data_IF_052949551158
#
_entry.id   IF_052949551158
#
_cell.length_a   1.000
_cell.length_b   1.000
_cell.length_c   1.000
_cell.angle_alpha   90.00
_cell.angle_beta   90.00
_cell.angle_gamma   90.00
#
_symmetry.space_group_name_H-M   'P 1'
#
loop_
_entity.id
_entity.type
_entity.pdbx_description
1 polymer ?
#
# COMPACT_ATOMS: atom_id res chain seq x y z
N UNK A 1 -7.59 -5.16 -26.97
CA UNK A 1 -8.06 -4.42 -25.63
C UNK A 1 -7.07 -4.41 -24.73
N UNK A 2 -6.70 -3.03 -24.19
CA UNK A 2 -5.75 -2.70 -23.41
C UNK A 2 -6.09 -3.15 -21.87
N UNK A 3 -6.07 -3.93 -20.92
CA UNK A 3 -6.29 -4.06 -19.49
C UNK A 3 -5.67 -2.84 -18.47
N UNK A 4 -5.70 -2.34 -17.83
CA UNK A 4 -5.05 -1.63 -16.67
C UNK A 4 -4.96 -2.40 -15.67
N UNK A 5 -3.62 -1.71 -15.28
CA UNK A 5 -3.34 -3.07 -14.17
C UNK A 5 -3.71 -2.45 -13.06
N UNK A 6 -3.65 -3.22 -12.04
CA UNK A 6 -3.89 -3.26 -10.52
C UNK A 6 -2.49 -2.77 -9.65
N UNK A 7 -2.14 -1.74 -9.30
CA UNK A 7 -0.66 -1.36 -8.74
C UNK A 7 -1.04 -1.11 -7.07
N UNK A 8 -0.41 -0.88 -6.41
CA UNK A 8 -0.08 -0.24 -5.17
C UNK A 8 -0.51 1.46 -5.34
N UNK A 9 -1.54 1.74 -4.14
CA UNK A 9 -1.05 3.06 -4.12
C UNK A 9 -0.09 4.13 -4.32
N UNK A 10 1.22 4.14 -3.90
CA UNK A 10 2.21 4.20 -3.77
C UNK A 10 2.70 4.31 -4.88
N UNK A 11 2.61 3.40 -5.80
CA UNK A 11 3.23 3.15 -7.26
C UNK A 11 2.38 4.16 -8.00
N UNK A 12 1.15 4.26 -7.95
CA UNK A 12 0.18 5.20 -8.60
C UNK A 12 0.65 6.73 -8.66
N UNK A 13 0.52 7.02 -7.13
CA UNK A 13 1.65 7.99 -6.66
C UNK A 13 2.88 8.88 -7.32
N UNK A 14 3.87 7.65 -7.55
CA UNK A 14 4.81 7.51 -8.18
C UNK A 14 5.08 7.77 -9.69
N UNK A 15 4.00 7.39 -10.41
CA UNK A 15 3.62 7.45 -11.30
C UNK A 15 3.01 8.88 -11.85
N UNK A 16 2.19 9.31 -11.14
CA UNK A 16 1.38 10.57 -11.37
C UNK A 16 2.76 11.69 -11.08
N UNK A 17 3.59 11.39 -10.23
CA UNK A 17 4.18 12.52 -10.35
C UNK A 17 5.29 12.73 -11.26
N UNK A 18 6.06 11.39 -11.36
CA UNK A 18 6.73 11.24 -12.90
C UNK A 18 6.21 11.85 -13.81
N UNK A 19 4.85 11.64 -14.25
CA UNK A 19 4.13 12.10 -15.50
C UNK A 19 4.15 13.70 -15.68
N UNK A 20 3.73 14.18 -14.18
CA UNK A 20 3.53 15.78 -14.02
C UNK A 20 4.44 16.00 -14.41
N UNK A 21 5.85 15.72 -13.92
CA UNK A 21 7.61 16.11 -13.98
C UNK A 21 7.83 16.06 -15.32
N UNK A 22 7.19 15.27 -16.27
CA UNK A 22 7.92 14.64 -17.26
C UNK A 22 8.42 14.04 -17.39
N UNK A 23 8.69 13.10 -16.75
CA UNK A 23 9.93 12.12 -16.69
C UNK A 23 9.35 11.06 -17.56
N UNK A 24 9.99 10.39 -18.45
CA UNK A 24 10.37 9.38 -19.44
C UNK A 24 10.45 8.44 -18.13
N UNK A 25 9.50 6.70 -19.35
CA UNK A 25 9.56 5.55 -18.30
C UNK A 25 11.05 5.13 -17.71
N UNK A 26 12.45 5.59 -18.86
CA UNK A 26 13.56 5.12 -18.17
C UNK A 26 13.62 6.21 -16.99
N UNK A 27 13.41 7.34 -16.73
CA UNK A 27 13.36 8.33 -15.85
C UNK A 27 12.68 7.61 -14.41
N UNK A 28 11.66 6.80 -14.41
CA UNK A 28 10.95 6.62 -13.42
C UNK A 28 11.67 5.50 -13.10
N UNK A 29 12.19 4.35 -13.76
CA UNK A 29 13.23 3.77 -13.39
C UNK A 29 14.05 4.01 -12.80
N UNK A 30 15.33 5.34 -13.16
CA UNK A 30 16.07 5.48 -12.84
C UNK A 30 15.81 7.34 -12.15
N UNK A 31 15.07 7.29 -11.19
CA UNK A 31 15.01 8.88 -11.10
C UNK A 31 16.29 9.78 -10.52
N UNK A 32 17.39 8.93 -10.49
CA UNK A 32 18.71 9.45 -9.95
C UNK A 32 19.69 9.50 -10.45
N UNK A 33 19.24 8.63 -11.55
CA UNK A 33 20.29 8.47 -12.82
C UNK A 33 20.39 10.00 -14.09
N UNK A 34 20.72 9.27 -14.66
CA UNK A 34 21.43 10.35 -16.09
C UNK A 34 19.71 10.32 -16.58
N UNK A 35 18.53 9.63 -16.68
CA UNK A 35 17.35 9.45 -17.65
C UNK A 35 16.47 10.22 -16.55
N UNK A 36 16.56 10.51 -14.97
CA UNK A 36 15.94 10.64 -14.00
C UNK A 36 15.91 12.04 -13.79
N UNK A 37 17.02 12.58 -14.29
CA UNK A 37 17.09 13.95 -14.03
C UNK A 37 16.92 14.25 -12.16
N UNK A 38 17.12 13.28 -11.36
CA UNK A 38 17.34 13.50 -10.29
C UNK A 38 15.45 13.96 -9.54
N UNK A 39 15.13 13.05 -8.46
CA UNK A 39 14.05 13.05 -8.17
C UNK A 39 13.93 14.49 -7.27
N UNK A 40 12.65 15.50 -7.55
CA UNK A 40 12.66 16.67 -7.10
C UNK A 40 12.27 16.38 -5.60
N UNK A 41 12.88 17.67 -4.74
CA UNK A 41 12.50 17.28 -3.22
C UNK A 41 11.29 17.61 -2.97
N UNK A 42 10.62 18.12 -4.03
CA UNK A 42 9.00 17.94 -3.43
C UNK A 42 8.06 16.85 -3.49
N UNK A 43 9.11 15.81 -3.82
CA UNK A 43 8.28 14.72 -3.73
C UNK A 43 8.11 13.72 -2.47
N UNK A 44 6.87 13.74 -1.99
CA UNK A 44 6.80 13.31 -0.63
C UNK A 44 6.51 11.71 0.06
N UNK A 45 6.68 10.69 -1.09
CA UNK A 45 6.60 9.56 -1.35
C UNK A 45 7.69 9.10 -0.76
N UNK A 46 7.91 7.65 -0.07
CA UNK A 46 9.19 6.69 -0.09
C UNK A 46 9.59 6.01 -1.29
N UNK A 47 10.84 6.95 -1.97
CA UNK A 47 11.53 6.78 -3.60
C UNK A 47 11.41 5.20 -3.21
N UNK A 48 12.14 4.78 -1.97
CA UNK A 48 13.06 3.16 -2.20
C UNK A 48 11.89 2.56 -2.23
N UNK A 49 11.16 2.45 -1.44
CA UNK A 49 9.87 1.51 -1.42
C UNK A 49 9.17 1.51 -2.59
N UNK A 50 8.77 2.38 -3.70
CA UNK A 50 8.69 2.35 -5.12
C UNK A 50 9.36 1.62 -6.07
N UNK A 51 10.89 1.99 -5.49
CA UNK A 51 11.90 1.42 -6.95
C UNK A 51 11.76 -0.36 -6.37
N UNK A 52 11.74 -1.04 -5.37
CA UNK A 52 11.84 -2.22 -4.84
C UNK A 52 10.68 -2.87 -5.59
N UNK A 53 9.40 -2.23 -5.27
CA UNK A 53 8.13 -2.85 -5.81
C UNK A 53 8.31 -2.62 -7.44
N UNK A 54 8.94 -1.44 -8.10
CA UNK A 54 9.29 -1.05 -9.57
C UNK A 54 10.12 -2.73 -10.22
N UNK A 55 11.20 -3.14 -9.27
CA UNK A 55 12.43 -3.71 -9.34
C UNK A 55 11.57 -5.16 -9.40
N UNK A 56 10.87 -5.75 -8.67
CA UNK A 56 10.36 -6.91 -8.79
C UNK A 56 8.97 -6.73 -9.28
N UNK A 57 8.57 -5.87 -10.33
CA UNK A 57 7.34 -5.67 -10.83
C UNK A 57 7.09 -5.08 -12.07
N UNK A 58 8.29 -5.00 -12.89
CA UNK A 58 8.91 -3.78 -13.90
C UNK A 58 8.02 -4.13 -15.07
N UNK A 59 7.48 -5.36 -15.58
CA UNK A 59 6.37 -5.39 -16.69
C UNK A 59 5.23 -4.59 -16.36
N UNK A 60 4.55 -4.95 -15.06
CA UNK A 60 3.12 -4.69 -14.59
C UNK A 60 3.74 -3.02 -14.48
N UNK A 61 4.73 -2.54 -13.88
CA UNK A 61 5.05 -0.93 -13.94
C UNK A 61 4.41 -0.91 -15.40
N UNK A 62 5.29 -0.92 -16.38
CA UNK A 62 5.40 -0.99 -17.73
C UNK A 62 4.17 -0.57 -18.13
N UNK A 63 3.54 -1.71 -17.96
CA UNK A 63 1.82 -1.67 -18.67
C UNK A 63 1.32 -0.88 -17.87
N UNK A 64 1.31 -0.50 -16.43
CA UNK A 64 0.26 0.65 -15.84
C UNK A 64 0.67 2.33 -16.27
N UNK A 65 1.97 2.23 -16.57
CA UNK A 65 2.44 3.67 -17.44
C UNK A 65 2.06 3.77 -18.52
N UNK A 66 1.88 2.60 -19.28
CA UNK A 66 1.08 2.88 -20.92
C UNK A 66 -0.25 3.14 -20.92
N UNK A 67 -0.55 1.74 -20.25
CA UNK A 67 -2.24 1.58 -20.63
C UNK A 67 -3.12 2.18 -19.38
N UNK A 68 -2.60 2.54 -18.03
CA UNK A 68 -2.83 3.42 -17.21
C UNK A 68 -3.60 2.76 -16.18
N UNK A 69 -4.04 2.68 -14.96
CA UNK A 69 -4.03 1.51 -14.17
C UNK A 69 -5.21 1.92 -13.14
N UNK A 70 -5.38 0.79 -12.11
CA UNK A 70 -6.48 0.95 -11.36
C UNK A 70 -5.77 0.70 -9.92
N UNK A 71 -6.30 2.04 -8.83
CA UNK A 71 -5.61 2.18 -7.72
C UNK A 71 -5.99 0.97 -6.73
N UNK A 72 -4.71 0.37 -5.85
CA UNK A 72 -4.87 -0.57 -4.86
C UNK A 72 -5.31 0.25 -3.62
N UNK A 73 -6.42 0.47 -2.82
CA UNK A 73 -5.76 1.23 -1.66
C UNK A 73 -5.04 0.32 -0.68
N UNK A 74 -4.73 1.54 0.37
CA UNK A 74 -3.44 0.74 1.15
C UNK A 74 -4.59 -0.69 2.72
N UNK A 75 -4.07 -1.37 2.88
CA UNK A 75 -4.40 -1.91 4.03
C UNK A 75 -3.36 -2.00 4.79
N UNK A 76 -4.30 -2.34 6.43
CA UNK A 76 -3.69 -2.05 7.34
C UNK A 76 -4.05 -2.68 8.34
N UNK A 77 -2.66 -3.68 8.85
CA UNK A 77 -3.06 -4.62 9.96
C UNK A 77 -2.97 -3.76 11.97
N UNK A 78 -3.96 -3.84 12.56
CA UNK A 78 -4.70 -3.24 13.78
C UNK A 78 -3.50 -4.08 14.82
N UNK A 79 -2.58 -3.64 15.80
CA UNK A 79 -2.14 -4.46 16.51
C UNK A 79 -2.76 -3.43 18.41
N UNK A 80 -2.96 -3.95 19.43
CA UNK A 80 -2.84 -3.29 20.04
C UNK A 80 -1.79 -3.22 21.31
N UNK A 81 -0.90 -2.66 21.78
CA UNK A 81 0.21 -2.28 21.75
C UNK A 81 0.15 -3.29 23.45
N UNK A 82 -0.57 -2.84 24.38
CA UNK A 82 -0.56 -3.90 25.71
C UNK A 82 -0.41 -5.67 25.45
N UNK A 83 -1.01 -6.17 24.00
CA UNK A 83 -1.05 -7.65 23.73
C UNK A 83 0.82 -7.70 23.26
N UNK A 84 0.61 -8.29 23.88
CA UNK A 84 2.69 -8.85 23.90
C UNK A 84 2.76 -9.78 22.93
N UNK A 85 1.87 -10.83 22.83
CA UNK A 85 2.14 -12.03 21.89
C UNK A 85 2.28 -11.60 21.01
N UNK A 86 3.41 -12.25 19.91
CA UNK A 86 3.27 -12.16 18.74
C UNK A 86 2.10 -12.32 17.45
N UNK A 87 2.23 -11.46 16.75
CA UNK A 87 1.27 -11.85 15.26
C UNK A 87 -0.18 -11.61 15.84
N UNK A 88 -0.44 -11.40 17.04
CA UNK A 88 -1.80 -11.30 16.95
C UNK A 88 -2.53 -9.55 16.94
N UNK A 89 -3.46 -9.51 16.12
CA UNK A 89 -4.19 -8.42 15.51
C UNK A 89 -5.37 -8.31 15.01
N UNK A 90 -6.02 -7.39 14.84
CA UNK A 90 -7.75 -7.01 14.77
C UNK A 90 -7.84 -8.11 13.45
N UNK A 91 -9.00 -8.83 13.29
CA UNK A 91 -9.08 -9.96 12.30
C UNK A 91 -10.54 -10.05 12.44
N UNK A 92 -11.08 -10.00 10.91
CA UNK A 92 -12.28 -10.15 10.72
C UNK A 92 -12.97 -11.78 10.53
N UNK A 93 -13.77 -12.24 10.68
CA UNK A 93 -13.68 -13.72 10.70
C UNK A 93 -14.85 -14.11 9.47
N UNK A 94 -14.15 -14.37 8.42
CA UNK A 94 -15.04 -14.61 6.98
C UNK A 94 -16.12 -15.61 7.26
N UNK A 95 -16.55 -16.32 8.58
CA UNK A 95 -17.32 -17.48 8.53
C UNK A 95 -18.45 -16.92 9.40
N UNK A 96 -17.51 -16.30 10.25
CA UNK A 96 -18.40 -15.77 11.18
C UNK A 96 -19.53 -14.70 11.62
N UNK A 97 -18.39 -13.38 10.55
CA UNK A 97 -18.45 -12.34 10.44
C UNK A 97 -18.73 -11.60 11.64
N UNK A 98 -17.80 -11.77 12.35
CA UNK A 98 -17.27 -10.96 13.97
C UNK A 98 -16.05 -10.34 13.60
N UNK A 99 -15.41 -9.70 15.00
CA UNK A 99 -14.06 -8.85 14.51
C UNK A 99 -13.76 -9.25 16.23
N UNK A 100 -12.65 -10.22 16.15
CA UNK A 100 -11.87 -9.95 17.38
C UNK A 100 -9.94 -10.20 17.36
N UNK A 101 -9.51 -10.33 18.19
CA UNK A 101 -7.82 -10.47 17.94
C UNK A 101 -7.41 -11.99 18.00
N UNK A 102 -6.34 -11.53 16.97
CA UNK A 102 -6.02 -13.32 16.86
C UNK A 102 -4.94 -13.55 15.42
N UNK A 103 -4.82 -14.70 16.12
CA UNK A 103 -3.30 -15.06 14.86
C UNK A 103 -3.29 -14.26 13.44
N UNK A 104 -2.76 -14.03 12.92
CA UNK A 104 -3.02 -13.87 11.32
C UNK A 104 -2.29 -14.64 10.17
N UNK A 105 -1.93 -15.32 10.33
CA UNK A 105 -2.02 -17.00 10.11
C UNK A 105 -2.94 -17.75 9.69
N UNK A 106 -4.42 -17.75 10.66
CA UNK A 106 -5.36 -18.19 10.58
C UNK A 106 -6.30 -17.76 9.34
N UNK A 107 -6.67 -19.03 9.16
CA UNK A 107 -7.22 -19.08 7.23
C UNK A 107 -8.57 -18.30 7.05
N UNK A 108 -9.36 -18.74 8.02
CA UNK A 108 -10.82 -17.91 8.06
C UNK A 108 -10.82 -16.87 9.04
N UNK A 109 -9.63 -16.03 8.35
CA UNK A 109 -9.64 -14.91 9.11
C UNK A 109 -9.17 -14.00 7.96
N UNK A 110 -9.82 -12.44 7.97
CA UNK A 110 -8.58 -11.43 7.20
C UNK A 110 -8.22 -10.21 8.28
N UNK A 111 -6.60 -9.70 8.32
CA UNK A 111 -5.82 -9.88 9.35
C UNK A 111 -5.44 -8.49 8.67
N UNK A 112 -5.75 -7.87 7.55
CA UNK A 112 -5.47 -6.47 7.19
C UNK A 112 -6.86 -6.24 6.58
N UNK A 113 -6.73 -4.57 6.74
CA UNK A 113 -8.21 -3.86 6.35
C UNK A 113 -7.75 -2.81 5.76
N UNK A 114 -8.49 -2.15 4.64
CA UNK A 114 -9.03 -0.61 4.14
C UNK A 114 -9.42 0.48 5.47
N UNK A 115 -8.85 1.13 5.44
CA UNK A 115 -9.13 2.35 6.48
C UNK A 115 -11.09 2.19 5.74
N UNK A 116 -11.79 2.67 5.16
CA UNK A 116 -12.62 2.58 4.78
C UNK A 116 -13.89 1.12 5.72
N UNK A 117 -13.01 0.20 5.63
CA UNK A 117 -14.44 -1.04 6.01
C UNK A 117 -13.40 -0.97 7.74
N UNK A 118 -13.16 -0.28 8.16
CA UNK A 118 -12.44 -0.07 9.75
C UNK A 118 -13.73 0.94 10.09
N UNK A 119 -13.47 1.74 9.11
CA UNK A 119 -14.39 3.19 9.56
C UNK A 119 -15.94 2.42 9.39
N UNK A 120 -15.96 1.42 8.55
CA UNK A 120 -17.81 1.07 8.59
C UNK A 120 -18.05 0.29 9.74
N UNK A 121 -17.06 -0.51 10.30
CA UNK A 121 -16.99 -1.55 11.58
C UNK A 121 -17.14 -0.29 12.82
N UNK A 122 -16.35 0.49 12.51
CA UNK A 122 -16.84 1.34 13.91
C UNK A 122 -15.03 1.20 14.81
N UNK A 123 -13.98 1.25 13.65
CA UNK A 123 -12.87 1.21 14.63
C UNK A 123 -12.05 2.07 13.61
N UNK A 124 -12.75 3.38 13.47
CA UNK A 124 -11.76 4.55 12.72
C UNK A 124 -11.08 5.38 13.66
N UNK A 125 -11.44 5.17 15.01
CA UNK A 125 -10.61 5.95 16.47
C UNK A 125 -8.88 4.90 16.14
N UNK A 126 -9.30 3.85 15.69
CA UNK A 126 -7.48 3.35 15.91
C UNK A 126 -6.54 4.15 15.01
N UNK A 127 -6.86 5.06 14.37
CA UNK A 127 -5.93 6.06 13.49
C UNK A 127 -5.40 7.00 14.23
N UNK A 128 -6.10 7.57 15.38
CA UNK A 128 -5.61 8.44 16.38
C UNK A 128 -5.54 7.45 18.11
N UNK A 129 -5.17 6.49 17.83
CA UNK A 129 -5.11 5.83 19.48
C UNK A 129 -3.60 5.76 19.69
N UNK A 130 -3.59 6.48 20.74
CA UNK A 130 -2.15 5.96 21.18
C UNK A 130 -1.49 4.17 21.55
N UNK A 131 -2.99 3.67 22.21
CA UNK A 131 -2.85 2.56 22.56
C UNK A 131 -2.82 0.91 21.47
N UNK A 132 -2.75 1.55 19.80
CA UNK A 132 -2.97 0.66 18.88
C UNK A 132 -1.32 0.96 18.08
N UNK A 133 -0.80 0.18 17.34
CA UNK A 133 0.23 0.13 16.32
C UNK A 133 -0.70 0.26 15.26
N UNK A 134 -0.71 0.87 14.05
CA UNK A 134 -1.04 0.52 12.77
C UNK A 134 0.32 0.33 11.80
N UNK A 135 0.00 -0.93 11.42
CA UNK A 135 1.35 -1.27 9.94
C UNK A 135 0.15 -1.50 8.64
N UNK A 136 1.05 -0.65 7.88
CA UNK A 136 0.67 -0.27 6.41
C UNK A 136 0.90 -2.02 5.93
N UNK A 137 0.31 -2.51 5.11
CA UNK A 137 0.38 -3.71 4.52
C UNK A 137 0.06 -3.67 2.66
N UNK A 138 0.80 -4.16 1.73
CA UNK A 138 0.82 -3.98 0.68
C UNK A 138 0.66 -5.31 0.17
#
# INVERSE_FOLDING_TARGET
MQMKEKIPYYIARYIDYCKEHKFTILGAFDPIGDFGEGLLPTYKGDVQKCLRWINRNSNKFASAWVNGYYELEPKYKVKVKAITVPNKYLVYGKLSGEWWIWIDSFKEVESSHTRETLEDAGFGWVFDCDGVEITEVN
#
